data_IF_675593150013
#
_entry.id   IF_675593150013
#
_cell.length_a   1.000
_cell.length_b   1.000
_cell.length_c   1.000
_cell.angle_alpha   90.00
_cell.angle_beta   90.00
_cell.angle_gamma   90.00
#
_symmetry.space_group_name_H-M   'P 1'
#
loop_
_entity.id
_entity.type
_entity.pdbx_description
1 polymer ?
#
# COMPACT_ATOMS: atom_id res chain seq x y z
N UNK A 1 -7.23 -3.67 22.99
CA UNK A 1 -7.16 -3.32 21.58
C UNK A 1 -5.76 -2.75 21.74
N UNK A 2 -4.53 -2.99 20.25
CA UNK A 2 -3.17 -2.49 19.98
C UNK A 2 -3.55 -1.44 19.41
N UNK A 3 -2.67 -0.07 19.55
CA UNK A 3 -3.01 1.00 18.70
C UNK A 3 -1.06 0.91 17.76
N UNK A 4 -0.96 1.69 16.99
CA UNK A 4 0.05 2.26 16.39
C UNK A 4 0.37 4.26 16.00
N UNK A 5 1.19 4.69 15.71
CA UNK A 5 1.01 5.97 15.10
C UNK A 5 0.76 6.02 13.71
N UNK A 6 0.10 6.42 12.77
CA UNK A 6 0.18 6.35 11.36
C UNK A 6 -0.33 8.11 11.11
N UNK A 7 0.95 8.87 10.21
CA UNK A 7 0.80 10.43 9.92
C UNK A 7 0.44 10.96 11.38
N UNK A 8 0.73 11.12 12.41
CA UNK A 8 0.90 11.50 13.62
C UNK A 8 -0.56 11.16 14.31
N UNK A 9 -1.34 10.20 14.05
CA UNK A 9 -2.72 9.90 14.81
C UNK A 9 -2.40 8.32 14.96
N UNK A 10 -3.29 8.31 16.16
CA UNK A 10 -3.23 7.02 16.64
C UNK A 10 -4.13 5.77 15.45
N UNK A 11 -3.92 4.57 15.56
CA UNK A 11 -4.00 4.06 14.43
C UNK A 11 -4.22 2.46 15.23
N UNK A 12 -5.47 1.83 15.04
CA UNK A 12 -5.60 0.32 15.35
C UNK A 12 -5.45 -0.26 15.15
N UNK A 13 -4.55 -1.61 15.40
CA UNK A 13 -3.98 -2.67 15.11
C UNK A 13 -4.70 -3.92 15.54
N UNK A 14 -5.87 -3.98 16.08
CA UNK A 14 -6.70 -4.74 16.34
C UNK A 14 -7.39 -4.47 17.23
N UNK A 15 -9.14 -4.83 17.07
CA UNK A 15 -10.25 -4.82 17.89
C UNK A 15 -10.50 -5.93 18.80
N UNK A 16 -10.23 -7.53 18.11
CA UNK A 16 -10.51 -8.59 18.48
C UNK A 16 -9.46 -8.74 19.45
N UNK A 17 -9.81 -8.94 21.15
CA UNK A 17 -9.01 -9.29 21.99
C UNK A 17 -8.37 -10.71 21.73
N UNK A 18 -6.88 -10.99 22.18
CA UNK A 18 -6.61 -12.57 22.02
C UNK A 18 -7.50 -14.01 22.63
N UNK A 19 -8.02 -13.64 23.45
CA UNK A 19 -8.91 -14.57 24.53
C UNK A 19 -10.20 -15.05 23.50
N UNK A 20 -10.88 -13.92 22.68
CA UNK A 20 -11.41 -14.18 21.67
C UNK A 20 -11.29 -14.38 20.37
N UNK A 21 -10.15 -14.58 19.71
CA UNK A 21 -9.68 -15.59 18.88
C UNK A 21 -8.81 -14.29 18.11
N UNK A 22 -8.49 -13.09 18.19
CA UNK A 22 -7.47 -12.17 18.08
C UNK A 22 -7.64 -11.88 16.43
N UNK A 23 -6.42 -11.40 15.81
CA UNK A 23 -6.81 -11.25 14.47
C UNK A 23 -6.90 -12.15 13.46
N UNK A 24 -7.00 -13.44 13.99
CA UNK A 24 -7.18 -14.48 13.32
C UNK A 24 -8.95 -14.20 12.83
N UNK A 25 -9.91 -13.94 14.08
CA UNK A 25 -11.38 -13.53 13.51
C UNK A 25 -11.73 -12.35 12.65
N UNK A 26 -10.46 -11.53 12.67
CA UNK A 26 -10.29 -10.60 11.60
C UNK A 26 -10.13 -11.09 10.57
N UNK A 27 -9.21 -11.57 10.25
CA UNK A 27 -8.91 -12.19 9.18
C UNK A 27 -10.27 -12.99 8.63
N UNK A 28 -11.13 -14.15 9.11
CA UNK A 28 -11.92 -14.81 8.87
C UNK A 28 -13.25 -13.84 8.20
N UNK A 29 -13.47 -12.80 8.80
CA UNK A 29 -14.34 -11.36 8.49
C UNK A 29 -13.87 -11.00 7.38
N UNK A 30 -12.70 -10.47 6.73
CA UNK A 30 -12.60 -10.04 5.48
C UNK A 30 -11.91 -11.07 4.21
N UNK A 31 -11.85 -12.47 4.75
CA UNK A 31 -11.57 -12.97 3.81
C UNK A 31 -13.20 -13.99 3.33
N UNK A 32 -14.30 -14.27 3.97
CA UNK A 32 -15.16 -14.79 4.01
C UNK A 32 -16.79 -13.64 4.05
N UNK A 33 -16.51 -12.57 4.42
CA UNK A 33 -17.87 -11.50 4.64
C UNK A 33 -17.34 -9.77 3.66
N UNK A 34 -17.45 -9.21 4.45
CA UNK A 34 -17.34 -8.01 4.32
C UNK A 34 -16.60 -7.16 5.31
N UNK A 35 -15.47 -6.20 6.02
CA UNK A 35 -15.20 -5.70 6.64
C UNK A 35 -15.29 -3.99 6.46
N UNK A 36 -15.29 -3.86 7.35
CA UNK A 36 -15.09 -1.62 7.47
C UNK A 36 -14.03 -1.41 8.35
N UNK A 37 -13.01 -0.09 7.93
CA UNK A 37 -11.64 0.33 8.76
C UNK A 37 -12.14 1.54 8.53
N UNK A 38 -11.63 2.25 9.55
CA UNK A 38 -11.29 3.48 9.79
C UNK A 38 -9.65 3.69 9.00
N UNK A 39 -9.90 4.67 8.17
CA UNK A 39 -8.09 4.66 7.40
C UNK A 39 -7.91 6.02 7.28
N UNK A 40 -8.54 6.95 8.38
CA UNK A 40 -8.84 8.92 8.05
C UNK A 40 -7.44 9.41 8.14
N UNK A 41 -6.26 7.94 8.38
CA UNK A 41 -4.97 8.74 9.42
C UNK A 41 -3.71 8.74 7.70
N UNK A 42 -4.89 7.98 6.31
CA UNK A 42 -4.51 8.82 4.59
C UNK A 42 -5.13 9.91 4.86
N UNK A 43 -3.90 10.83 4.89
CA UNK A 43 -4.27 12.48 4.97
C UNK A 43 -4.54 12.73 3.77
N UNK A 44 -5.44 13.25 2.86
CA UNK A 44 -6.04 13.59 1.65
C UNK A 44 -5.15 15.07 1.54
N UNK A 45 -3.61 15.07 0.48
CA UNK A 45 -3.40 16.44 0.22
C UNK A 45 -4.30 17.04 -1.47
N UNK A 46 -4.80 17.66 -1.64
CA UNK A 46 -5.44 18.33 -2.68
C UNK A 46 -4.04 19.27 -3.65
N UNK A 47 -4.14 18.97 -4.70
CA UNK A 47 -3.41 19.71 -5.59
C UNK A 47 -4.19 20.18 -6.93
N UNK A 48 -4.73 21.71 -6.51
CA UNK A 48 -5.85 22.31 -7.20
C UNK A 48 -5.27 23.09 -8.21
N UNK A 49 -5.28 23.50 -9.69
CA UNK A 49 -5.26 24.69 -9.98
C UNK A 49 -4.94 24.24 -11.88
N UNK A 50 -4.71 25.85 -12.44
CA UNK A 50 -4.26 25.54 -13.64
C UNK A 50 -3.19 24.53 -14.32
N UNK A 51 -1.60 24.64 -13.49
CA UNK A 51 -0.57 24.00 -13.24
C UNK A 51 -0.80 22.38 -12.64
N UNK A 52 -1.94 22.36 -12.09
CA UNK A 52 -2.21 20.92 -10.91
C UNK A 52 -1.39 19.72 -11.79
N UNK A 53 -1.76 19.70 -13.56
CA UNK A 53 -1.56 18.23 -13.49
C UNK A 53 0.60 18.39 -14.24
N UNK A 54 0.60 19.35 -14.25
CA UNK A 54 2.18 19.55 -14.30
C UNK A 54 2.57 19.58 -13.18
N UNK A 55 2.56 20.10 -12.12
CA UNK A 55 2.58 20.19 -11.06
C UNK A 55 2.76 18.07 -10.38
N UNK A 56 1.76 17.85 -10.47
CA UNK A 56 2.01 16.53 -10.13
C UNK A 56 2.88 15.45 -10.59
N UNK A 57 2.63 15.78 -12.40
CA UNK A 57 3.22 14.94 -13.51
C UNK A 57 4.62 15.51 -13.07
N UNK A 58 5.63 16.41 -12.37
CA UNK A 58 6.72 16.47 -11.89
C UNK A 58 7.05 15.86 -10.41
N UNK A 59 6.11 15.51 -9.42
CA UNK A 59 6.13 15.26 -8.23
C UNK A 59 6.53 13.53 -8.26
N UNK A 60 6.09 12.91 -9.15
CA UNK A 60 5.53 11.50 -9.18
C UNK A 60 6.65 10.91 -10.90
N UNK A 61 7.16 9.99 -10.16
CA UNK A 61 7.85 9.01 -11.38
C UNK A 61 6.83 8.44 -12.54
N UNK A 62 5.57 8.15 -12.23
CA UNK A 62 4.79 7.82 -13.60
C UNK A 62 4.62 9.43 -14.31
N UNK A 63 3.69 9.12 -15.10
CA UNK A 63 3.05 9.88 -16.24
C UNK A 63 2.04 10.48 -16.07
N UNK A 64 1.52 11.58 -15.36
CA UNK A 64 0.03 12.18 -14.82
C UNK A 64 -0.81 12.26 -16.08
N UNK A 65 -0.44 12.76 -17.23
CA UNK A 65 -1.36 13.22 -18.04
C UNK A 65 -2.08 11.82 -18.55
N UNK A 66 -1.47 10.35 -18.47
CA UNK A 66 -2.03 9.05 -18.56
C UNK A 66 -2.86 8.85 -17.58
N UNK A 67 -3.12 9.37 -16.25
CA UNK A 67 -4.48 8.86 -15.89
C UNK A 67 -5.32 10.17 -15.98
N UNK A 68 -6.76 9.63 -16.35
CA UNK A 68 -7.93 10.26 -17.05
C UNK A 68 -8.72 10.54 -15.26
N UNK A 69 -9.61 11.70 -15.78
CA UNK A 69 -10.37 12.09 -14.72
C UNK A 69 -11.39 11.19 -14.05
N UNK A 70 -11.38 11.73 -12.86
CA UNK A 70 -12.45 9.92 -12.12
C UNK A 70 -11.60 9.01 -12.47
N UNK A 71 -10.34 8.81 -12.64
CA UNK A 71 -9.38 7.64 -12.03
C UNK A 71 -8.34 7.69 -11.21
N UNK A 72 -8.09 6.75 -10.43
CA UNK A 72 -7.11 6.42 -9.25
C UNK A 72 -5.73 5.59 -9.47
N UNK A 73 -4.56 6.07 -9.22
CA UNK A 73 -3.73 5.40 -9.40
C UNK A 73 -2.26 4.94 -8.03
N UNK A 74 -1.83 3.81 -7.83
CA UNK A 74 -0.37 3.77 -7.18
C UNK A 74 0.18 4.40 -7.72
N UNK A 75 0.95 5.35 -7.32
CA UNK A 75 2.20 6.45 -7.72
C UNK A 75 3.33 6.05 -6.17
N UNK A 76 4.50 6.69 -6.65
CA UNK A 76 5.27 7.28 -5.88
C UNK A 76 5.88 8.09 -6.20
N UNK A 77 6.20 8.81 -5.05
CA UNK A 77 7.09 10.44 -4.88
C UNK A 77 8.40 9.56 -4.33
N UNK A 78 9.56 10.38 -5.08
CA UNK A 78 10.66 10.14 -4.69
C UNK A 78 11.90 11.54 -3.96
N UNK A 79 12.68 11.14 -3.19
CA UNK A 79 13.69 12.41 -2.90
C UNK A 79 14.53 12.36 -4.31
N UNK A 80 15.39 13.85 -4.65
CA UNK A 80 16.11 14.13 -5.51
C UNK A 80 17.56 13.23 -5.57
N UNK A 81 17.63 12.37 -4.61
CA UNK A 81 18.21 10.93 -4.97
C UNK A 81 17.76 9.75 -4.79
N UNK A 82 16.39 9.50 -5.06
CA UNK A 82 16.06 8.42 -5.87
C UNK A 82 15.12 7.67 -4.95
N UNK A 83 15.11 8.04 -3.00
CA UNK A 83 14.87 7.50 -1.93
C UNK A 83 13.00 7.43 -2.10
N UNK A 84 12.29 6.71 -2.11
CA UNK A 84 10.53 6.77 -1.70
C UNK A 84 10.55 7.59 -0.56
N UNK A 85 9.19 8.74 -0.94
CA UNK A 85 9.14 9.58 0.09
C UNK A 85 7.53 9.69 0.52
N UNK A 86 7.03 8.45 -0.93
CA UNK A 86 5.43 8.16 0.10
C UNK A 86 5.30 7.60 -1.20
N UNK A 87 4.39 6.46 -0.75
CA UNK A 87 3.34 5.50 -2.24
C UNK A 87 1.72 6.10 -2.29
N UNK A 88 1.40 7.08 -2.39
CA UNK A 88 -0.18 7.46 -2.08
C UNK A 88 -0.75 6.41 -3.05
N UNK A 89 -2.27 6.39 -3.04
CA UNK A 89 -2.92 6.53 -4.50
C UNK A 89 -2.85 7.92 -4.83
N UNK A 90 -3.32 7.99 -5.57
CA UNK A 90 -3.44 9.26 -6.70
C UNK A 90 -4.61 9.15 -7.30
N UNK A 91 -5.84 10.25 -6.35
CA UNK A 91 -6.88 10.22 -7.33
C UNK A 91 -7.14 11.64 -8.09
N UNK A 92 -7.56 11.58 -9.74
CA UNK A 92 -7.81 12.57 -10.41
C UNK A 92 -8.78 12.86 -10.04
N UNK A 93 -9.64 13.58 -9.98
CA UNK A 93 -10.70 14.39 -9.64
C UNK A 93 -11.41 14.96 -10.47
N UNK A 94 -10.83 15.72 -11.05
CA UNK A 94 -11.12 16.88 -12.27
C UNK A 94 -9.80 16.97 -13.15
N UNK A 95 -10.10 17.33 -14.29
CA UNK A 95 -8.83 17.53 -15.03
C UNK A 95 -7.60 18.53 -14.30
N UNK A 96 -7.98 19.49 -13.53
CA UNK A 96 -7.17 20.16 -12.82
C UNK A 96 -7.25 20.31 -10.75
N UNK A 97 -7.87 19.31 -10.45
CA UNK A 97 -8.00 18.75 -8.82
C UNK A 97 -7.23 17.46 -8.73
N UNK A 98 -6.48 17.40 -8.10
CA UNK A 98 -5.98 15.85 -7.58
C UNK A 98 -5.90 15.52 -6.18
N UNK A 99 -5.96 14.62 -5.64
CA UNK A 99 -6.06 14.02 -4.17
C UNK A 99 -4.41 12.90 -4.06
N UNK A 100 -3.72 13.47 -3.17
CA UNK A 100 -3.08 12.66 -2.68
C UNK A 100 -3.45 11.60 -1.72
N UNK A 101 -3.70 10.35 -1.39
CA UNK A 101 -4.28 9.87 -0.57
C UNK A 101 -2.95 8.85 0.41
N UNK A 102 -2.65 9.62 1.27
CA UNK A 102 -1.05 9.47 1.76
C UNK A 102 -0.28 8.30 2.22
N UNK A 103 0.42 7.59 2.57
CA UNK A 103 0.87 6.96 3.43
C UNK A 103 1.43 7.12 4.84
N UNK A 104 2.54 6.77 5.35
CA UNK A 104 2.97 6.76 6.70
C UNK A 104 3.63 8.36 6.92
N UNK A 105 3.95 9.14 5.80
CA UNK A 105 5.12 10.29 5.87
C UNK A 105 4.13 11.64 5.38
N UNK A 106 4.47 12.79 6.09
CA UNK A 106 3.90 14.27 5.59
C UNK A 106 4.70 14.45 4.42
N UNK A 107 3.81 14.73 3.11
CA UNK A 107 4.42 15.04 2.15
C UNK A 107 3.54 16.35 1.72
N UNK A 108 2.76 16.64 2.22
CA UNK A 108 2.16 18.03 1.90
C UNK A 108 3.21 19.19 2.79
N UNK A 109 3.74 19.23 3.03
CA UNK A 109 4.57 20.14 3.57
C UNK A 109 6.33 20.29 1.87
N UNK A 110 6.01 18.73 2.12
CA UNK A 110 6.83 18.58 0.57
C UNK A 110 6.94 19.09 0.05
N UNK A 111 5.25 18.67 -0.53
CA UNK A 111 4.65 19.14 -1.95
C UNK A 111 4.74 20.51 -1.85
N UNK A 112 4.17 21.42 -0.94
CA UNK A 112 4.76 23.25 -0.82
C UNK A 112 6.27 23.59 -1.01
N UNK A 113 7.22 22.60 -0.57
CA UNK A 113 8.15 23.29 -0.62
C UNK A 113 9.00 23.06 -2.30
N UNK A 114 8.45 22.06 -2.86
CA UNK A 114 8.57 21.92 -4.03
C UNK A 114 7.79 23.38 -5.31
N UNK A 115 7.03 23.41 -4.60
CA UNK A 115 6.64 24.95 -5.51
C UNK A 115 6.59 26.03 -4.31
N UNK A 116 7.65 25.78 -3.66
CA UNK A 116 7.44 27.25 -2.60
C UNK A 116 8.04 28.64 -3.51
N UNK A 117 9.09 28.51 -4.61
CA UNK A 117 8.92 29.47 -6.36
C UNK A 117 8.23 30.14 -6.92
N UNK A 118 6.84 29.52 -6.48
CA UNK A 118 5.51 29.65 -7.11
C UNK A 118 5.24 29.55 -8.71
N UNK A 119 6.56 28.29 -9.20
CA UNK A 119 6.64 28.20 -10.50
C UNK A 119 5.39 27.31 -11.06
N UNK A 120 4.51 26.47 -10.47
CA UNK A 120 3.40 25.89 -10.74
C UNK A 120 2.21 27.06 -10.08
N UNK A 121 1.33 27.22 -11.30
CA UNK A 121 -0.13 28.07 -10.56
C UNK A 121 -0.97 27.27 -10.09
N UNK A 122 -1.03 26.28 -8.97
CA UNK A 122 -2.03 25.59 -8.21
C UNK A 122 -1.81 25.86 -6.73
N UNK A 123 -2.91 26.11 -5.88
CA UNK A 123 -2.63 25.92 -4.64
C UNK A 123 -2.22 23.77 -3.91
N UNK A 124 -1.50 23.81 -2.69
CA UNK A 124 -1.62 22.81 -2.19
C UNK A 124 -2.12 22.60 -0.91
N UNK A 125 -3.15 22.13 -0.47
CA UNK A 125 -3.71 21.79 0.74
C UNK A 125 -4.19 20.46 1.37
N UNK A 126 -4.22 20.58 2.87
CA UNK A 126 -4.80 19.51 3.17
C UNK A 126 -6.32 19.50 3.43
N UNK A 127 -6.68 18.89 3.12
CA UNK A 127 -8.54 18.84 3.11
C UNK A 127 -9.06 17.96 3.61
N UNK A 128 -10.45 18.53 4.60
CA UNK A 128 -11.13 17.67 5.09
C UNK A 128 -11.97 16.45 4.22
N UNK A 129 -11.33 15.38 3.56
CA UNK A 129 -11.77 14.32 3.39
C UNK A 129 -11.02 13.17 3.97
N UNK A 130 -12.08 12.15 4.96
CA UNK A 130 -11.19 11.28 5.20
C UNK A 130 -12.18 9.58 4.96
N UNK A 131 -10.99 9.09 4.71
CA UNK A 131 -11.25 7.71 3.73
C UNK A 131 -11.59 6.81 4.93
N UNK A 132 -12.49 5.62 4.36
CA UNK A 132 -13.38 4.91 5.04
C UNK A 132 -13.23 3.81 4.17
N UNK A 133 -12.31 2.11 4.32
CA UNK A 133 -12.15 1.34 3.81
C UNK A 133 -13.48 -0.15 3.99
N UNK A 134 -13.80 -0.31 3.03
CA UNK A 134 -14.84 -1.78 3.04
C UNK A 134 -14.30 -2.99 2.22
N UNK A 135 -14.00 -3.86 2.64
CA UNK A 135 -13.04 -4.92 1.78
C UNK A 135 -13.88 -6.05 2.17
N UNK A 136 -13.68 -7.19 1.54
CA UNK A 136 -13.71 -8.50 1.53
C UNK A 136 -15.27 -8.67 0.01
N UNK A 137 -14.97 -10.11 -0.28
CA UNK A 137 -16.11 -10.75 -0.81
C UNK A 137 -17.68 -10.49 -1.24
N UNK A 138 -18.24 -9.88 -0.26
CA UNK A 138 -19.91 -8.77 0.14
C UNK A 138 -19.40 -7.44 -0.15
N UNK A 139 -18.17 -6.89 -0.51
CA UNK A 139 -18.33 -5.13 -0.26
C UNK A 139 -18.54 -5.23 -1.62
N UNK A 140 -19.12 -5.79 -2.64
CA UNK A 140 -19.92 -5.07 -3.55
C UNK A 140 -21.53 -5.23 -3.59
N UNK A 141 -21.53 -6.07 -2.73
CA UNK A 141 -23.01 -6.12 -2.50
C UNK A 141 -23.54 -5.24 -1.15
N UNK A 142 -22.74 -4.95 -0.61
CA UNK A 142 -23.05 -3.68 0.51
C UNK A 142 -23.39 -2.16 0.16
N UNK A 143 -22.36 -2.05 -0.74
CA UNK A 143 -21.84 -1.07 -1.69
C UNK A 143 -23.32 -0.56 -2.55
N UNK A 144 -23.63 -1.59 -3.14
CA UNK A 144 -25.20 -1.84 -3.79
C UNK A 144 -26.44 -1.26 -3.03
N UNK A 145 -26.41 -1.73 -1.79
CA UNK A 145 -27.24 -1.40 -1.04
C UNK A 145 -27.38 0.15 -0.38
N UNK A 146 -25.89 0.21 -0.02
CA UNK A 146 -25.82 2.15 0.31
C UNK A 146 -26.08 3.01 -1.02
N UNK A 147 -25.88 2.64 -1.64
CA UNK A 147 -25.55 3.66 -2.65
C UNK A 147 -26.64 3.68 -4.11
N UNK A 148 -27.59 2.43 -3.73
CA UNK A 148 -28.58 2.38 -4.96
C UNK A 148 -28.06 2.39 -6.53
N UNK A 149 -28.67 3.46 -6.99
CA UNK A 149 -28.83 3.53 -8.54
C UNK A 149 -27.62 4.61 -8.69
N UNK A 150 -26.83 5.62 -7.63
CA UNK A 150 -25.96 6.43 -8.18
C UNK A 150 -25.10 6.40 -8.77
N UNK A 151 -24.48 5.01 -9.09
CA UNK A 151 -23.14 4.52 -9.41
C UNK A 151 -23.24 3.07 -10.56
N UNK A 152 -22.85 2.93 -11.47
CA UNK A 152 -22.82 1.54 -11.73
C UNK A 152 -21.37 0.90 -11.37
N UNK A 153 -21.75 0.43 -10.26
CA UNK A 153 -20.46 -0.45 -9.60
C UNK A 153 -20.26 -1.78 -10.32
N UNK A 154 -20.84 -2.35 -11.47
CA UNK A 154 -20.90 -3.72 -12.16
C UNK A 154 -19.34 -3.30 -13.12
N UNK A 155 -19.56 -1.78 -13.49
CA UNK A 155 -18.98 -1.82 -14.94
C UNK A 155 -17.67 -0.97 -14.61
N UNK A 156 -18.11 -0.11 -13.00
CA UNK A 156 -16.78 0.29 -12.28
C UNK A 156 -15.33 -0.68 -12.36
N UNK A 157 -14.36 -0.16 -13.12
CA UNK A 157 -12.96 -0.61 -13.11
C UNK A 157 -12.28 -0.35 -11.62
N UNK A 158 -11.44 -1.44 -11.77
CA UNK A 158 -10.32 -0.88 -10.70
C UNK A 158 -9.76 0.46 -10.48
N UNK A 159 -9.51 0.72 -9.66
CA UNK A 159 -8.82 2.28 -9.23
C UNK A 159 -10.22 3.38 -9.99
N UNK A 160 -11.35 3.00 -10.60
CA UNK A 160 -12.57 4.03 -11.01
C UNK A 160 -13.02 4.62 -9.95
N UNK A 161 -13.21 6.05 -10.12
CA UNK A 161 -14.14 6.69 -9.32
C UNK A 161 -15.46 7.08 -9.20
N UNK A 162 -16.22 7.29 -8.50
CA UNK A 162 -17.18 7.86 -8.82
C UNK A 162 -17.65 9.00 -7.66
N UNK A 163 -18.53 10.06 -7.42
CA UNK A 163 -18.94 10.85 -6.50
C UNK A 163 -20.19 10.46 -6.55
N UNK A 164 -20.69 10.28 -5.47
CA UNK A 164 -21.90 9.88 -4.49
C UNK A 164 -22.60 10.48 -3.40
N UNK A 165 -23.39 9.70 -2.76
CA UNK A 165 -24.09 10.65 -1.42
C UNK A 165 -24.25 8.86 -0.46
N UNK A 166 -23.46 9.54 0.30
CA UNK A 166 -23.80 8.28 1.57
C UNK A 166 -24.31 9.23 2.88
N UNK A 167 -25.85 8.57 3.39
CA UNK A 167 -26.28 9.11 4.65
C UNK A 167 -26.82 11.14 3.91
N UNK A 168 -26.86 11.44 2.45
CA UNK A 168 -27.05 12.87 1.78
C UNK A 168 -25.85 13.24 2.09
N UNK A 169 -24.66 13.05 2.69
CA UNK A 169 -23.32 13.78 2.06
C UNK A 169 -22.41 13.26 1.39
N UNK A 170 -21.40 14.38 0.39
CA UNK A 170 -21.20 14.52 -0.87
C UNK A 170 -19.66 13.32 -0.45
N UNK A 171 -19.31 12.11 -0.91
CA UNK A 171 -18.45 11.38 -0.78
C UNK A 171 -17.74 11.03 -2.39
N UNK A 172 -16.60 10.80 -2.36
CA UNK A 172 -16.27 10.29 -3.69
C UNK A 172 -15.49 8.76 -3.41
N UNK A 173 -15.71 7.48 -3.59
CA UNK A 173 -14.95 6.63 -4.09
C UNK A 173 -14.29 5.78 -4.76
N UNK A 174 -13.57 4.93 -4.57
CA UNK A 174 -13.00 4.80 -5.38
C UNK A 174 -13.20 2.90 -5.09
N UNK A 175 -13.14 2.26 -5.91
CA UNK A 175 -12.36 0.67 -6.08
C UNK A 175 -11.29 0.49 -5.81
N UNK A 176 -11.02 0.91 -4.73
CA UNK A 176 -9.74 0.13 -4.26
C UNK A 176 -9.21 -0.09 -2.99
N UNK A 177 -7.91 -0.54 -2.17
CA UNK A 177 -7.99 -1.11 -0.90
C UNK A 177 -6.96 -1.45 -1.43
N UNK A 178 -6.55 -2.03 0.82
CA UNK A 178 -5.05 -2.88 1.75
C UNK A 178 -4.76 -3.31 1.31
N UNK A 179 -6.21 -4.52 0.85
CA UNK A 179 -6.20 -5.81 1.68
C UNK A 179 -5.95 -6.96 0.12
N UNK A 180 -5.58 -7.28 -1.03
CA UNK A 180 -5.86 -7.71 -2.19
C UNK A 180 -7.23 -8.33 -2.26
N UNK A 181 -8.40 -8.00 -1.18
CA UNK A 181 -9.52 -8.37 -1.64
C UNK A 181 -10.57 -7.37 -2.47
N UNK A 182 -11.25 -7.52 -3.13
CA UNK A 182 -12.20 -6.96 -3.64
C UNK A 182 -12.46 -6.18 -2.66
N UNK A 183 -13.11 -4.51 -2.89
CA UNK A 183 -13.01 -3.41 -1.94
C UNK A 183 -13.33 -2.35 -2.62
N UNK A 184 -13.82 -1.31 -1.44
CA UNK A 184 -14.16 0.21 -2.10
C UNK A 184 -13.68 1.15 -0.95
N UNK A 185 -13.38 2.29 -1.04
CA UNK A 185 -12.90 3.62 -0.64
C UNK A 185 -13.55 4.53 -0.16
N UNK A 186 -14.49 4.89 0.71
CA UNK A 186 -15.46 6.10 0.41
C UNK A 186 -14.66 7.26 1.28
N UNK A 187 -14.55 8.46 0.53
CA UNK A 187 -13.56 9.63 1.01
C UNK A 187 -14.61 10.78 1.30
N UNK A 188 -15.23 10.83 2.38
CA UNK A 188 -16.06 11.69 2.98
C UNK A 188 -15.83 13.17 2.90
N UNK A 189 -16.14 14.09 2.33
CA UNK A 189 -16.25 15.52 2.52
C UNK A 189 -16.66 16.02 3.61
N UNK A 190 -15.95 16.72 3.80
CA UNK A 190 -16.39 17.57 5.33
C UNK A 190 -16.75 16.50 6.60
N UNK A 191 -15.54 15.60 6.76
CA UNK A 191 -15.50 14.39 7.51
C UNK A 191 -15.69 15.07 9.03
N UNK A 192 -14.73 15.77 9.29
CA UNK A 192 -15.00 16.56 10.80
C UNK A 192 -16.66 16.64 11.25
N UNK A 193 -17.39 17.17 10.06
CA UNK A 193 -18.47 17.17 10.63
C UNK A 193 -19.97 16.20 10.77
N UNK A 194 -19.24 15.19 9.70
CA UNK A 194 -20.43 13.82 9.41
C UNK A 194 -19.91 12.98 9.13
N UNK A 195 -18.83 12.44 10.02
CA UNK A 195 -17.99 11.30 9.70
C UNK A 195 -18.97 10.10 10.49
N UNK A 196 -19.76 10.67 11.76
CA UNK A 196 -20.90 9.47 12.59
C UNK A 196 -21.85 9.50 11.82
N UNK A 197 -22.63 10.27 10.82
CA UNK A 197 -23.51 9.84 9.99
C UNK A 197 -22.58 9.25 9.00
N UNK A 198 -22.24 9.09 8.51
CA UNK A 198 -21.94 8.14 7.12
C UNK A 198 -21.13 6.85 8.06
N UNK A 199 -20.48 6.59 8.78
CA UNK A 199 -20.19 5.28 9.48
C UNK A 199 -21.18 4.72 10.12
N UNK A 200 -22.04 5.83 10.62
CA UNK A 200 -23.60 4.32 11.20
C UNK A 200 -24.59 4.60 10.17
N UNK A 201 -24.52 5.04 9.01
CA UNK A 201 -25.11 4.45 7.89
C UNK A 201 -24.58 3.28 7.10
N UNK A 202 -23.38 3.24 6.50
CA UNK A 202 -22.45 2.10 6.62
C UNK A 202 -22.44 0.79 7.52
N UNK A 203 -22.82 0.55 8.73
CA UNK A 203 -22.92 -0.08 9.55
C UNK A 203 -24.56 -0.41 9.36
N UNK A 204 -25.38 -0.01 8.99
CA UNK A 204 -26.84 0.06 9.16
C UNK A 204 -27.04 -0.82 8.18
N UNK A 205 -26.25 -0.24 6.73
CA UNK A 205 -26.47 -1.63 5.58
C UNK A 205 -25.95 -2.92 5.86
N UNK A 206 -24.77 -2.78 6.66
CA UNK A 206 -23.94 -3.71 6.61
C UNK A 206 -24.23 -4.98 7.43
N UNK A 207 -25.42 -4.41 8.17
CA UNK A 207 -25.95 -5.84 9.28
C UNK A 207 -26.31 -6.96 8.35
N UNK A 208 -27.26 -6.95 7.27
CA UNK A 208 -27.36 -7.88 6.76
C UNK A 208 -26.13 -8.48 5.62
N UNK A 209 -25.23 -7.88 5.62
CA UNK A 209 -24.06 -8.57 4.62
C UNK A 209 -23.16 -9.34 5.43
N UNK A 210 -23.18 -8.68 7.15
CA UNK A 210 -22.19 -9.63 8.03
C UNK A 210 -20.98 -8.91 8.42
N UNK A 211 -21.05 -7.12 7.95
CA UNK A 211 -20.05 -6.46 8.03
C UNK A 211 -19.61 -6.45 9.84
N UNK A 212 -18.14 -6.24 9.86
CA UNK A 212 -17.77 -6.59 10.72
C UNK A 212 -16.48 -5.61 10.65
N UNK A 213 -16.14 -4.97 11.89
CA UNK A 213 -15.50 -3.60 11.85
C UNK A 213 -13.79 -4.53 12.39
N UNK A 214 -12.86 -3.80 11.66
CA UNK A 214 -11.79 -4.22 11.90
C UNK A 214 -10.90 -3.61 12.02
N UNK A 215 -9.56 -3.36 12.28
CA UNK A 215 -8.36 -2.46 12.28
C UNK A 215 -7.62 -2.81 11.03
N UNK A 216 -6.68 -2.06 10.41
CA UNK A 216 -6.33 -2.62 8.64
C UNK A 216 -5.55 -3.99 8.90
N UNK A 217 -6.15 -4.60 7.52
CA UNK A 217 -5.39 -6.03 7.94
C UNK A 217 -4.22 -6.18 7.06
N UNK A 218 -3.10 -6.20 8.15
CA UNK A 218 -1.74 -6.32 8.30
C UNK A 218 -1.57 -7.41 7.42
N UNK A 219 -2.28 -8.87 8.02
CA UNK A 219 -1.94 -10.23 7.20
C UNK A 219 -2.68 -10.06 5.84
N UNK A 220 -3.66 -9.46 5.38
CA UNK A 220 -4.38 -9.78 3.81
C UNK A 220 -2.76 -9.25 3.08
N UNK A 221 -2.83 -7.67 3.64
CA UNK A 221 -1.58 -6.49 2.74
C UNK A 221 -0.18 -7.71 2.61
N UNK A 222 -0.20 -8.08 3.08
CA UNK A 222 1.48 -9.24 3.67
C UNK A 222 0.91 -10.34 2.49
N UNK A 223 -0.17 -10.85 2.79
CA UNK A 223 -0.17 -12.13 1.68
C UNK A 223 -0.34 -11.33 0.42
N UNK A 224 -1.11 -10.00 0.21
CA UNK A 224 -0.90 -9.66 -1.23
C UNK A 224 0.58 -9.34 -1.84
N UNK A 225 1.27 -8.70 -0.93
CA UNK A 225 2.14 -8.40 -1.11
C UNK A 225 2.27 -6.87 -1.15
N UNK A 226 1.17 -6.36 -0.78
CA UNK A 226 1.05 -4.78 -0.70
C UNK A 226 2.40 -4.20 0.60
N UNK A 227 3.21 -3.32 0.12
CA UNK A 227 3.89 -2.42 0.88
C UNK A 227 2.95 -1.78 2.18
N UNK A 228 3.95 -1.12 3.19
CA UNK A 228 3.76 -0.31 3.69
C UNK A 228 4.69 0.82 3.81
N UNK A 229 4.55 2.06 3.79
CA UNK A 229 5.58 2.80 4.09
C UNK A 229 5.90 2.93 5.56
N UNK A 230 7.14 3.40 5.97
CA UNK A 230 7.66 3.30 7.27
C UNK A 230 7.97 2.07 7.70
N UNK A 231 7.28 0.75 7.37
CA UNK A 231 7.68 -0.53 7.87
C UNK A 231 8.51 -0.97 6.62
N UNK A 232 8.08 -1.20 5.11
CA UNK A 232 8.72 -1.95 4.04
C UNK A 232 9.69 -0.77 3.33
N UNK A 233 9.23 0.04 3.65
CA UNK A 233 10.26 1.26 2.86
C UNK A 233 10.41 2.35 3.21
N UNK A 234 11.43 3.05 3.40
CA UNK A 234 11.49 4.81 3.68
C UNK A 234 12.10 5.44 2.58
N UNK A 235 12.67 6.61 3.01
CA UNK A 235 12.83 7.57 2.01
C UNK A 235 14.55 7.08 1.90
N UNK A 236 15.34 6.18 2.59
CA UNK A 236 16.35 5.69 2.52
C UNK A 236 16.55 4.37 1.14
N UNK A 237 15.11 3.76 0.94
CA UNK A 237 15.67 3.07 0.00
C UNK A 237 14.47 3.38 -1.45
N UNK A 238 15.18 3.30 -2.80
CA UNK A 238 14.82 3.44 -3.68
C UNK A 238 14.09 2.42 -4.23
N UNK A 239 13.11 2.92 -5.41
CA UNK A 239 11.83 1.85 -6.25
C UNK A 239 12.15 0.25 -6.56
N UNK A 240 13.51 0.67 -7.46
CA UNK A 240 14.31 -0.48 -7.64
C UNK A 240 14.29 -1.85 -6.49
N UNK A 241 15.05 -1.33 -5.17
CA UNK A 241 15.43 -2.31 -4.06
C UNK A 241 13.62 -2.60 -3.58
N UNK A 242 12.81 -1.93 -3.41
CA UNK A 242 11.34 -2.43 -3.31
C UNK A 242 10.75 -2.92 -3.84
N UNK A 243 11.02 -3.77 -5.25
CA UNK A 243 10.18 -4.05 -6.33
C UNK A 243 9.34 -3.48 -6.92
N UNK A 244 9.37 -1.96 -6.46
CA UNK A 244 8.10 -0.82 -7.33
C UNK A 244 9.27 0.24 -8.98
N UNK A 245 10.44 -1.47 -9.28
CA UNK A 245 10.88 -0.35 -10.64
C UNK A 245 9.93 -0.25 -11.22
N UNK A 246 8.92 -1.15 -11.72
CA UNK A 246 7.75 -0.53 -12.36
C UNK A 246 7.09 0.80 -12.53
N UNK A 247 7.17 0.80 -11.46
CA UNK A 247 6.60 2.67 -11.34
C UNK A 247 7.72 3.27 -11.75
N UNK A 248 8.91 3.10 -12.29
CA UNK A 248 9.93 3.95 -12.48
C UNK A 248 10.10 3.70 -14.27
N UNK A 249 9.56 5.12 -14.69
CA UNK A 249 9.38 4.73 -16.54
C UNK A 249 10.64 4.93 -16.91
N UNK A 250 11.75 4.56 -16.82
CA UNK A 250 13.17 4.61 -17.29
C UNK A 250 13.32 3.61 -18.84
N UNK A 251 12.49 2.97 -19.41
CA UNK A 251 12.82 1.66 -20.33
C UNK A 251 12.26 2.40 -21.83
N UNK A 252 11.47 3.46 -21.98
CA UNK A 252 10.98 3.59 -23.37
C UNK A 252 10.01 2.62 -23.53
N UNK A 253 9.34 1.46 -23.10
CA UNK A 253 8.53 0.77 -23.44
C UNK A 253 7.17 0.30 -22.90
N UNK A 254 6.27 0.72 -22.94
CA UNK A 254 5.12 0.66 -22.08
C UNK A 254 4.39 1.74 -22.46
N UNK A 255 3.07 2.13 -21.59
CA UNK A 255 1.84 2.73 -21.55
C UNK A 255 2.48 4.46 -20.80
N UNK A 256 3.37 4.06 -19.96
CA UNK A 256 4.35 5.26 -18.78
C UNK A 256 4.98 5.53 -19.21
N UNK A 257 5.46 5.46 -20.20
CA UNK A 257 6.56 6.18 -20.64
C UNK A 257 6.37 7.53 -20.34
N UNK A 258 7.38 8.04 -19.22
CA UNK A 258 7.87 9.61 -19.03
C UNK A 258 8.94 10.49 -19.76
N UNK A 259 8.94 11.33 -20.30
CA UNK A 259 10.10 11.69 -20.97
C UNK A 259 10.02 13.13 -20.42
N UNK A 260 9.65 13.62 -19.99
CA UNK A 260 9.48 14.64 -18.83
C UNK A 260 9.77 14.88 -17.65
N UNK A 261 10.93 15.80 -17.00
CA UNK A 261 11.43 16.01 -16.03
C UNK A 261 10.65 15.52 -15.05
N UNK A 262 10.94 15.26 -14.08
CA UNK A 262 10.17 15.04 -12.44
C UNK A 262 11.78 14.84 -11.23
N UNK A 263 11.49 14.62 -9.87
CA UNK A 263 12.20 14.77 -9.09
C UNK A 263 12.73 13.28 -8.34
N UNK A 264 14.11 13.11 -8.57
CA UNK A 264 15.05 11.64 -8.33
C UNK A 264 14.72 11.45 -9.35
N UNK A 265 14.63 12.05 -11.21
CA UNK A 265 14.62 11.68 -12.15
C UNK A 265 16.54 11.01 -12.63
N UNK A 266 17.34 11.59 -12.46
CA UNK A 266 18.69 11.60 -12.58
C UNK A 266 19.20 10.25 -11.86
N UNK A 267 18.63 10.01 -10.58
CA UNK A 267 19.18 9.30 -9.64
C UNK A 267 18.75 8.34 -9.51
N UNK A 268 17.51 8.02 -10.39
CA UNK A 268 16.59 6.84 -10.82
C UNK A 268 17.43 6.09 -12.24
N UNK A 269 17.07 7.15 -13.16
CA UNK A 269 17.71 6.98 -14.68
C UNK A 269 19.62 6.58 -14.44
N UNK A 270 20.53 7.14 -13.17
CA UNK A 270 21.62 6.56 -13.12
C UNK A 270 21.52 5.05 -12.62
N UNK A 271 20.97 4.98 -11.37
CA UNK A 271 20.53 3.10 -10.97
C UNK A 271 20.21 2.58 -11.73
N UNK A 272 19.45 2.54 -12.74
CA UNK A 272 18.52 1.85 -13.74
C UNK A 272 19.55 1.69 -14.89
N UNK A 273 20.30 2.26 -15.27
CA UNK A 273 21.75 1.94 -16.08
C UNK A 273 22.52 1.23 -15.69
N UNK A 274 23.27 1.36 -14.45
CA UNK A 274 23.46 0.25 -13.70
C UNK A 274 23.35 -0.77 -13.38
N UNK A 275 22.38 -1.10 -13.05
CA UNK A 275 21.40 -2.54 -12.98
C UNK A 275 21.23 -2.97 -14.58
N UNK A 276 20.95 -2.26 -15.68
CA UNK A 276 20.90 -2.76 -17.23
C UNK A 276 22.20 -3.28 -17.30
N UNK A 277 23.41 -3.03 -16.72
CA UNK A 277 24.98 -3.33 -16.70
C UNK A 277 25.71 -4.52 -15.57
N UNK A 278 24.43 -4.84 -14.89
CA UNK A 278 24.63 -6.05 -14.12
C UNK A 278 25.59 -5.43 -12.85
N UNK A 279 25.67 -4.06 -12.53
CA UNK A 279 26.48 -3.51 -11.03
C UNK A 279 24.88 -3.69 -10.31
N UNK A 280 25.39 -3.67 -9.14
CA UNK A 280 24.66 -3.37 -7.68
C UNK A 280 24.71 -2.49 -6.91
N UNK A 281 23.59 -1.23 -7.52
CA UNK A 281 23.90 0.20 -6.90
C UNK A 281 23.65 0.05 -5.59
N UNK A 282 23.11 -0.90 -4.91
CA UNK A 282 22.51 -0.86 -3.50
C UNK A 282 22.83 -2.13 -3.03
N UNK A 283 22.98 -2.12 -1.79
CA UNK A 283 23.45 -3.73 -0.87
C UNK A 283 22.20 -4.50 -0.76
N UNK A 284 21.12 -4.27 -0.45
CA UNK A 284 19.91 -5.52 0.05
C UNK A 284 18.79 -5.15 -0.85
N UNK A 285 17.85 -6.12 -1.20
CA UNK A 285 16.86 -6.12 -2.11
C UNK A 285 16.02 -6.91 -1.06
N UNK A 286 14.68 -6.27 -1.53
CA UNK A 286 13.39 -7.01 -0.62
C UNK A 286 12.90 -8.23 -1.68
N UNK A 287 12.71 -9.26 -0.61
CA UNK A 287 12.02 -10.33 -1.09
C UNK A 287 10.98 -10.95 -0.11
N UNK A 288 9.87 -12.14 -0.79
CA UNK A 288 9.37 -12.95 0.43
C UNK A 288 10.23 -13.89 0.42
N UNK A 289 9.84 -14.07 1.65
CA UNK A 289 10.18 -15.65 2.53
C UNK A 289 8.62 -16.30 3.12
N UNK A 290 9.12 -17.71 3.13
CA UNK A 290 8.44 -18.75 4.12
C UNK A 290 9.50 -18.83 5.27
N UNK A 291 8.81 -19.01 6.61
CA UNK A 291 9.66 -19.19 7.94
C UNK A 291 9.03 -20.23 8.52
N UNK A 292 10.09 -20.71 8.97
CA UNK A 292 9.43 -21.92 9.84
C UNK A 292 9.27 -21.46 11.70
N UNK A 293 8.80 -22.37 12.37
CA UNK A 293 8.57 -21.79 13.69
C UNK A 293 7.01 -22.03 13.80
N UNK A 294 6.63 -21.45 15.25
CA UNK A 294 5.21 -21.49 15.67
C UNK A 294 4.66 -20.45 14.94
N UNK A 295 3.50 -20.60 14.60
CA UNK A 295 2.51 -19.51 13.89
C UNK A 295 2.56 -18.54 14.70
N UNK A 296 3.01 -17.13 13.70
CA UNK A 296 3.27 -15.75 14.21
C UNK A 296 1.56 -14.97 14.09
N UNK A 297 0.34 -15.56 14.68
CA UNK A 297 -0.62 -14.62 14.74
C UNK A 297 -1.14 -13.74 15.11
N UNK A 298 -0.14 -12.94 15.88
CA UNK A 298 -0.29 -11.92 16.77
C UNK A 298 0.46 -10.96 16.06
N UNK A 299 0.50 -9.53 16.28
CA UNK A 299 1.55 -8.32 16.53
C UNK A 299 2.39 -8.80 16.63
N UNK A 300 3.43 -8.80 16.00
CA UNK A 300 5.12 -9.22 16.24
C UNK A 300 5.57 -7.56 15.75
N UNK A 301 6.94 -7.18 17.28
CA UNK A 301 7.84 -6.11 16.90
C UNK A 301 8.93 -6.67 14.96
N UNK A 302 8.95 -5.16 14.82
CA UNK A 302 9.52 -5.58 13.32
C UNK A 302 11.03 -4.99 13.54
N UNK A 303 11.48 -5.62 12.70
CA UNK A 303 13.23 -5.51 11.81
C UNK A 303 13.81 -6.93 12.17
N UNK A 304 13.08 -7.94 12.51
CA UNK A 304 13.97 -8.99 12.25
C UNK A 304 14.80 -9.16 11.93
N UNK A 305 16.39 -9.80 12.89
CA UNK A 305 17.31 -10.23 11.91
C UNK A 305 17.82 -11.49 11.35
N UNK A 306 18.12 -11.59 9.99
CA UNK A 306 18.39 -12.49 9.09
C UNK A 306 19.58 -12.11 8.50
N UNK A 307 20.02 -13.98 9.18
CA UNK A 307 21.81 -14.47 9.32
C UNK A 307 21.66 -15.39 7.98
N UNK A 308 23.07 -15.27 7.46
CA UNK A 308 22.89 -16.92 6.23
C UNK A 308 22.68 -17.92 6.79
N UNK A 309 22.52 -19.34 6.03
CA UNK A 309 21.70 -20.47 6.33
C UNK A 309 23.35 -21.09 7.09
N UNK A 310 23.97 -20.99 7.14
CA UNK A 310 25.39 -21.07 7.91
C UNK A 310 25.79 -20.56 9.85
N UNK A 311 24.29 -19.40 9.33
CA UNK A 311 24.77 -18.46 10.24
C UNK A 311 25.35 -17.24 10.73
N UNK A 312 26.34 -17.04 11.68
CA UNK A 312 27.13 -15.32 11.78
C UNK A 312 26.48 -14.53 11.69
N UNK A 313 27.06 -13.58 11.37
CA UNK A 313 26.25 -11.69 11.63
C UNK A 313 25.07 -11.26 10.62
N UNK A 314 24.25 -10.88 11.06
CA UNK A 314 23.28 -10.10 10.55
C UNK A 314 23.50 -10.15 9.47
N UNK A 315 22.86 -10.53 8.28
CA UNK A 315 22.57 -9.89 6.63
C UNK A 315 21.86 -8.85 6.02
N UNK A 316 20.57 -9.15 6.90
CA UNK A 316 19.46 -8.64 6.26
C UNK A 316 18.58 -8.24 7.54
N UNK A 317 17.09 -7.85 7.47
CA UNK A 317 15.95 -8.29 8.58
C UNK A 317 14.50 -8.33 7.83
N UNK A 318 13.87 -8.98 8.33
CA UNK A 318 12.34 -8.90 8.14
C UNK A 318 11.70 -7.40 8.82
N UNK A 319 10.89 -6.79 8.01
CA UNK A 319 10.06 -6.02 7.89
C UNK A 319 8.59 -6.56 8.00
N UNK A 320 7.76 -7.34 7.95
CA UNK A 320 6.14 -7.75 7.94
C UNK A 320 6.14 -8.70 8.23
N UNK A 321 6.20 -9.83 9.30
CA UNK A 321 5.54 -10.80 9.10
C UNK A 321 4.55 -11.30 9.52
N UNK A 322 4.05 -12.97 8.81
CA UNK A 322 2.45 -13.04 9.21
C UNK A 322 2.52 -14.89 8.87
N UNK A 323 1.39 -15.30 10.33
CA UNK A 323 1.15 -16.42 9.37
C UNK A 323 0.02 -16.56 8.30
N UNK A 324 0.06 -17.41 7.46
CA UNK A 324 -0.69 -17.64 6.51
C UNK A 324 -1.71 -19.05 6.42
N UNK A 325 -3.08 -18.71 7.31
CA UNK A 325 -3.61 -20.01 7.35
C UNK A 325 -4.08 -20.82 6.18
N UNK A 326 -4.33 -20.24 5.12
CA UNK A 326 -4.63 -21.73 4.02
C UNK A 326 -3.24 -22.68 3.25
N UNK A 327 -1.81 -21.75 3.58
CA UNK A 327 -0.45 -22.11 3.40
C UNK A 327 -0.24 -23.14 4.85
N UNK A 328 -0.46 -22.90 5.96
CA UNK A 328 -0.25 -23.10 7.30
C UNK A 328 1.03 -23.03 7.41
N UNK A 329 1.68 -21.84 7.03
CA UNK A 329 2.95 -21.77 7.03
C UNK A 329 3.29 -19.72 7.55
N UNK A 330 4.48 -19.82 8.17
CA UNK A 330 4.51 -18.22 8.46
C UNK A 330 5.29 -17.33 6.86
N UNK A 331 4.81 -16.45 7.05
CA UNK A 331 5.40 -15.37 5.48
C UNK A 331 6.20 -14.27 6.01
N UNK A 332 6.90 -13.77 5.27
CA UNK A 332 7.08 -12.55 5.38
C UNK A 332 7.66 -11.83 4.33
N UNK A 333 7.75 -10.50 4.58
CA UNK A 333 8.51 -9.50 3.67
C UNK A 333 10.10 -9.19 4.47
N UNK A 334 10.48 -8.73 3.78
CA UNK A 334 12.06 -8.82 4.86
C UNK A 334 13.20 -7.95 3.44
N UNK A 335 14.60 -7.56 3.68
CA UNK A 335 15.46 -7.22 3.36
C UNK A 335 16.60 -8.20 3.26
N UNK A 336 17.06 -8.80 1.91
CA UNK A 336 18.66 -9.77 1.97
C UNK A 336 19.51 -9.03 1.20
N UNK A 337 20.57 -9.50 0.95
CA UNK A 337 21.88 -9.13 0.35
C UNK A 337 21.60 -9.21 -1.29
N UNK A 338 21.58 -8.35 -1.79
CA UNK A 338 21.36 -8.30 -3.77
C UNK A 338 22.03 -9.11 -4.57
N UNK A 339 21.79 -10.15 -5.03
CA UNK A 339 22.39 -11.32 -5.33
C UNK A 339 22.67 -10.68 -7.20
N UNK A 340 22.05 -9.76 -7.52
CA UNK A 340 22.05 -9.26 -9.01
C UNK A 340 20.94 -9.74 -9.64
N UNK A 341 20.10 -10.78 -9.30
CA UNK A 341 19.10 -11.27 -9.82
C UNK A 341 17.94 -10.36 -10.26
N UNK A 342 17.30 -11.12 -11.34
CA UNK A 342 16.31 -9.45 -12.02
C UNK A 342 15.14 -10.41 -12.32
N UNK A 343 14.03 -9.98 -12.91
CA UNK A 343 12.50 -10.69 -13.19
C UNK A 343 12.47 -10.69 -15.01
N UNK A 344 11.82 -11.18 -15.42
CA UNK A 344 11.51 -11.30 -16.93
C UNK A 344 11.44 -9.72 -17.12
N UNK A 345 10.98 -8.59 -16.55
CA UNK A 345 11.20 -7.35 -17.34
C UNK A 345 12.48 -6.72 -16.99
N UNK A 346 13.47 -7.42 -16.32
CA UNK A 346 14.71 -6.80 -16.14
C UNK A 346 14.83 -5.78 -14.80
N UNK A 347 13.73 -6.17 -14.15
CA UNK A 347 14.21 -5.34 -12.95
C UNK A 347 14.67 -6.14 -11.99
N UNK A 348 15.30 -5.64 -10.44
CA UNK A 348 15.50 -6.30 -9.43
C UNK A 348 13.90 -7.27 -8.76
N UNK A 349 14.64 -8.77 -8.01
CA UNK A 349 14.27 -9.39 -7.72
C UNK A 349 15.39 -10.25 -6.49
N UNK A 350 14.69 -10.73 -5.63
CA UNK A 350 15.02 -12.08 -5.00
C UNK A 350 15.88 -12.93 -5.90
N UNK A 351 16.26 -13.70 -5.67
CA UNK A 351 16.50 -15.58 -5.97
C UNK A 351 15.89 -15.99 -5.38
N UNK A 352 14.64 -16.54 -5.53
CA UNK A 352 13.95 -17.59 -5.51
C UNK A 352 14.71 -19.32 -4.90
N UNK A 353 14.50 -19.59 -3.79
CA UNK A 353 14.84 -21.08 -3.02
C UNK A 353 15.92 -20.47 -2.09
N UNK A 354 16.70 -19.32 -2.10
CA UNK A 354 17.93 -18.96 -1.47
C UNK A 354 17.28 -19.03 0.11
N UNK A 355 18.61 -19.77 0.76
CA UNK A 355 18.29 -19.88 1.92
C UNK A 355 18.84 -18.99 3.01
N UNK A 356 17.98 -18.64 4.39
CA UNK A 356 18.18 -18.07 5.41
C UNK A 356 18.16 -18.21 6.66
N UNK A 357 18.30 -17.80 7.91
CA UNK A 357 18.03 -18.33 9.08
C UNK A 357 17.49 -16.61 9.52
N UNK A 358 15.97 -16.70 9.96
CA UNK A 358 15.63 -15.17 10.51
C UNK A 358 15.31 -15.59 11.97
N UNK A 359 16.14 -14.59 12.84
CA UNK A 359 16.26 -14.79 14.43
C UNK A 359 14.75 -13.91 15.13
N UNK A 360 13.74 -15.13 15.06
CA UNK A 360 12.45 -15.06 15.74
C UNK A 360 12.38 -14.05 17.46
N UNK A 361 11.87 -12.68 17.18
CA UNK A 361 12.07 -12.19 19.02
C UNK A 361 11.38 -13.01 19.83
N UNK A 362 11.93 -13.14 21.20
CA UNK A 362 10.93 -13.82 22.21
C UNK A 362 9.78 -12.73 22.46
N UNK A 363 8.41 -13.31 22.43
CA UNK A 363 7.70 -12.76 22.99
C UNK A 363 7.57 -11.52 23.52
N UNK A 364 7.18 -10.22 23.39
CA UNK A 364 7.60 -8.74 23.84
C UNK A 364 8.60 -8.56 24.07
N UNK A 365 10.15 -8.97 23.77
CA UNK A 365 11.29 -9.40 23.54
C UNK A 365 11.57 -8.37 22.22
N UNK A 366 12.77 -7.55 22.55
CA UNK A 366 13.84 -7.09 21.48
C UNK A 366 14.94 -7.94 21.51
N UNK A 367 15.15 -9.28 22.33
CA UNK A 367 16.40 -10.13 22.20
C UNK A 367 15.98 -10.71 20.70
N UNK A 368 17.48 -11.03 20.23
CA UNK A 368 16.71 -11.78 19.30
C UNK A 368 16.90 -13.51 19.67
N UNK A 369 15.78 -14.35 19.43
CA UNK A 369 15.53 -15.65 20.03
C UNK A 369 16.59 -16.80 18.76
N UNK A 370 15.97 -18.25 18.99
CA UNK A 370 16.72 -18.98 18.42
C UNK A 370 16.25 -19.25 16.58
N UNK A 371 17.42 -19.28 15.74
CA UNK A 371 16.77 -18.59 14.57
C UNK A 371 15.86 -20.23 14.01
N UNK A 372 14.84 -19.67 13.01
CA UNK A 372 14.35 -20.46 12.37
C UNK A 372 14.57 -20.22 10.72
N UNK A 373 14.76 -21.72 10.31
CA UNK A 373 14.65 -22.00 8.35
C UNK A 373 13.88 -20.42 7.90
N UNK A 374 14.57 -20.01 6.79
CA UNK A 374 13.98 -19.10 5.81
C UNK A 374 14.18 -19.69 4.67
N UNK A 375 13.59 -19.63 3.67
CA UNK A 375 13.55 -19.45 2.19
C UNK A 375 13.15 -18.42 1.34
N UNK A 376 13.74 -17.66 0.44
CA UNK A 376 13.27 -16.95 -0.21
C UNK A 376 11.78 -17.60 -1.40
N UNK A 377 10.94 -16.53 -1.45
CA UNK A 377 9.93 -17.07 -2.55
C UNK A 377 9.23 -15.65 -3.21
N UNK A 378 8.47 -16.33 -4.23
CA UNK A 378 7.81 -15.16 -4.95
C UNK A 378 6.75 -14.08 -4.35
N UNK A 379 6.27 -13.37 -4.21
CA UNK A 379 5.43 -12.09 -3.93
C UNK A 379 4.76 -12.34 -4.86
N UNK A 380 3.14 -12.05 -5.11
CA UNK A 380 2.32 -12.24 -3.72
C UNK A 380 2.45 -13.32 -3.87
N UNK A 381 2.39 -13.98 -2.22
CA UNK A 381 2.15 -15.02 -1.51
C UNK A 381 0.69 -15.88 -1.38
N UNK A 382 -0.12 -15.32 -2.09
CA UNK A 382 -1.42 -15.94 -2.39
C UNK A 382 -1.24 -16.15 -3.91
N UNK A 383 -1.63 -17.41 -4.01
CA UNK A 383 -1.99 -17.77 -5.64
C UNK A 383 -3.23 -17.36 -6.48
N UNK A 384 -3.78 -17.18 -5.48
CA UNK A 384 -5.45 -16.83 -6.13
C UNK A 384 -6.03 -15.64 -5.23
N UNK A 385 -5.64 -13.71 -6.09
CA UNK A 385 -6.16 -13.34 -5.65
C UNK A 385 -7.77 -13.33 -6.33
N UNK A 386 -8.77 -13.22 -5.99
CA UNK A 386 -9.95 -13.46 -6.41
C UNK A 386 -10.33 -12.73 -7.91
N UNK A 387 -10.24 -13.64 -9.11
CA UNK A 387 -9.86 -13.18 -10.13
C UNK A 387 -10.92 -11.98 -10.00
N UNK A 388 -11.86 -11.51 -9.60
CA UNK A 388 -12.25 -10.34 -10.29
C UNK A 388 -11.48 -9.36 -9.37
N UNK A 389 -10.27 -9.09 -8.71
CA UNK A 389 -9.37 -7.80 -8.40
C UNK A 389 -8.03 -8.25 -9.67
N UNK A 390 -7.68 -9.50 -10.46
CA UNK A 390 -7.06 -9.20 -11.37
C UNK A 390 -7.82 -9.30 -12.82
N UNK A 391 -8.99 -9.48 -13.29
CA UNK A 391 -9.51 -9.05 -14.67
C UNK A 391 -9.96 -7.89 -14.54
N UNK A 392 -9.76 -6.80 -13.89
CA UNK A 392 -10.04 -5.32 -14.05
C UNK A 392 -8.48 -4.74 -14.06
N UNK A 393 -7.68 -5.71 -13.58
CA UNK A 393 -6.45 -5.04 -13.65
C UNK A 393 -5.70 -5.20 -15.34
N UNK A 394 -6.29 -5.66 -16.20
CA UNK A 394 -6.32 -5.74 -17.30
C UNK A 394 -6.63 -5.06 -17.92
N UNK A 395 -7.33 -4.02 -17.85
CA UNK A 395 -7.74 -2.83 -18.58
C UNK A 395 -7.43 -1.58 -18.72
#
# INVERSE_FOLDING_TARGET
WRATVYNRIYHPRGYVKPEDGGAMVEYDAIVNHVTMWNVAVERQIQVKGPDAEKFVDYVITRDATKISPMRARYVILCNAYGGVLNDPILLRISKDEFWFSLSDSDIGMYLQGVNADGRFNCTIEEIDACPVQIQGPKSKALMKDLLGDQVDLENMPFYGLAEVKVAGRSCVISQSGFSGEAGYEIYLRDATLYADEMWNAVLEVGKKHQLMVIAPAHHRRIQAGILSWGQDMDQQHNPYQCNLGYQVSLSGKGEWKKTNDYVGKAALEKMGAEIKAGKKPYKLQLVGMELGGKPIDDYAPDFWLISNESGGDPVGFVTSPWYHPEKKTNIAMGYVPFDGTLNSNGFPKGKVGTKFKVHLPEKYSETPGKPVDAVVVDIPFKESFNANTREVSKG
#
